data_IF_519272260928
#
_entry.id   IF_519272260928
#
_cell.length_a   1.000
_cell.length_b   1.000
_cell.length_c   1.000
_cell.angle_alpha   90.00
_cell.angle_beta   90.00
_cell.angle_gamma   90.00
#
_symmetry.space_group_name_H-M   'P 1'
#
loop_
_entity.id
_entity.type
_entity.pdbx_description
1 polymer ?
#
# COMPACT_ATOMS: atom_id res chain seq x y z
N UNK A 1 -22.37 -20.70 3.45
CA UNK A 1 -23.76 -20.31 2.91
C UNK A 1 -24.49 -18.69 2.61
N UNK A 2 -24.53 -18.51 1.73
CA UNK A 2 -24.44 -17.11 1.31
C UNK A 2 -26.75 -17.20 0.77
N UNK A 3 -27.23 -17.00 1.58
CA UNK A 3 -28.35 -16.79 1.47
C UNK A 3 -29.06 -15.23 1.45
N UNK A 4 -29.16 -14.60 0.01
CA UNK A 4 -29.93 -13.43 0.15
C UNK A 4 -31.03 -13.63 -0.94
N UNK A 5 -32.25 -13.45 -0.92
CA UNK A 5 -33.05 -13.44 -1.55
C UNK A 5 -32.71 -12.16 -2.69
N UNK A 6 -33.20 -12.75 -4.20
CA UNK A 6 -33.12 -11.82 -5.27
C UNK A 6 -34.82 -11.90 -5.60
N UNK A 7 -35.08 -10.83 -5.54
CA UNK A 7 -36.74 -10.83 -5.90
C UNK A 7 -37.18 -11.83 -7.01
N UNK A 8 -36.41 -12.14 -7.95
CA UNK A 8 -36.28 -13.03 -9.03
C UNK A 8 -36.11 -14.33 -8.92
N UNK A 9 -37.55 -15.23 -9.13
CA UNK A 9 -37.60 -16.48 -8.81
C UNK A 9 -36.49 -17.21 -9.95
N UNK A 10 -35.77 -16.63 -11.15
CA UNK A 10 -34.85 -17.51 -11.81
C UNK A 10 -33.59 -17.30 -11.86
N UNK A 11 -33.01 -17.28 -10.40
CA UNK A 11 -31.76 -17.02 -10.33
C UNK A 11 -31.14 -18.32 -10.79
N UNK A 12 -30.75 -17.97 -12.03
CA UNK A 12 -29.69 -18.81 -12.99
C UNK A 12 -28.41 -19.51 -12.07
N UNK A 13 -27.69 -20.35 -12.08
CA UNK A 13 -26.43 -20.64 -11.51
C UNK A 13 -25.25 -19.63 -11.80
N UNK A 14 -25.45 -19.05 -13.26
CA UNK A 14 -24.69 -18.57 -14.14
C UNK A 14 -24.52 -16.66 -13.63
N UNK A 15 -26.40 -16.86 -13.65
CA UNK A 15 -26.30 -15.28 -13.21
C UNK A 15 -26.15 -14.95 -11.46
N UNK A 16 -25.95 -15.96 -11.17
CA UNK A 16 -25.29 -15.99 -9.32
C UNK A 16 -23.86 -15.71 -9.56
N UNK A 17 -23.20 -16.20 -10.25
CA UNK A 17 -21.77 -15.86 -10.70
C UNK A 17 -21.26 -14.74 -11.10
N UNK A 18 -22.16 -14.49 -12.05
CA UNK A 18 -21.84 -13.01 -12.33
C UNK A 18 -22.24 -11.28 -11.89
N UNK A 19 -23.49 -11.66 -10.63
CA UNK A 19 -23.51 -11.32 -9.93
C UNK A 19 -21.84 -10.57 -8.77
N UNK A 20 -21.85 -12.15 -8.23
CA UNK A 20 -20.35 -12.17 -7.39
C UNK A 20 -19.11 -11.65 -8.28
N UNK A 21 -19.35 -11.58 -9.32
CA UNK A 21 -17.65 -11.54 -10.02
C UNK A 21 -17.64 -9.85 -10.10
N UNK A 22 -19.32 -9.26 -10.60
CA UNK A 22 -19.28 -7.65 -10.40
C UNK A 22 -19.02 -7.11 -8.90
N UNK A 23 -19.90 -8.11 -7.74
CA UNK A 23 -19.28 -7.37 -6.57
C UNK A 23 -17.73 -7.24 -5.89
N UNK A 24 -17.13 -8.24 -6.46
CA UNK A 24 -15.63 -8.80 -5.97
C UNK A 24 -14.86 -7.28 -6.63
N UNK A 25 -15.33 -6.97 -8.10
CA UNK A 25 -14.54 -5.65 -8.32
C UNK A 25 -14.53 -4.34 -7.62
N UNK A 26 -15.77 -4.47 -6.61
CA UNK A 26 -16.23 -3.05 -5.50
C UNK A 26 -15.48 -3.67 -4.43
N UNK A 27 -15.06 -4.75 -3.72
CA UNK A 27 -14.24 -5.23 -3.14
C UNK A 27 -12.53 -5.24 -2.73
N UNK A 28 -12.57 -5.36 -4.47
CA UNK A 28 -10.87 -5.31 -4.95
C UNK A 28 -10.50 -3.62 -4.69
N UNK A 29 -11.18 -2.68 -4.79
CA UNK A 29 -11.45 -1.37 -5.04
C UNK A 29 -11.37 -0.97 -3.88
N UNK A 30 -12.54 -1.21 -2.80
CA UNK A 30 -12.20 -0.94 -1.34
C UNK A 30 -10.89 -1.33 -0.56
N UNK A 31 -10.26 -2.48 -0.76
CA UNK A 31 -9.08 -2.77 -0.60
C UNK A 31 -7.74 -2.25 -0.74
N UNK A 32 -8.05 -1.88 -1.94
CA UNK A 32 -6.95 -1.34 -2.60
C UNK A 32 -7.14 0.87 -1.88
N UNK A 33 -8.44 1.04 -2.17
CA UNK A 33 -8.93 2.41 -0.80
C UNK A 33 -8.22 2.62 0.48
N UNK A 34 -8.55 1.05 1.40
CA UNK A 34 -7.91 0.94 2.71
C UNK A 34 -6.40 0.97 2.44
N UNK A 35 -6.07 -0.12 1.79
CA UNK A 35 -4.39 -0.27 2.15
C UNK A 35 -3.42 0.44 1.21
N UNK A 36 -3.45 1.17 -0.13
CA UNK A 36 -2.82 1.59 -0.81
C UNK A 36 -3.09 3.23 -0.90
N UNK A 37 -4.15 3.41 -0.29
CA UNK A 37 -4.42 5.10 -0.49
C UNK A 37 -4.64 5.54 1.35
N UNK A 38 -4.71 4.60 2.20
CA UNK A 38 -4.09 4.70 3.36
C UNK A 38 -5.90 5.49 3.99
N UNK A 39 -6.62 5.55 3.46
CA UNK A 39 -8.17 6.35 3.68
C UNK A 39 -8.46 5.94 5.42
N UNK A 40 -8.39 4.99 6.07
CA UNK A 40 -8.20 4.72 7.30
C UNK A 40 -7.13 4.89 8.41
N UNK A 41 -6.32 5.84 7.40
CA UNK A 41 -5.22 6.04 8.86
C UNK A 41 -4.68 7.79 8.74
N UNK A 42 -5.54 8.21 8.07
CA UNK A 42 -5.58 9.82 8.91
C UNK A 42 -6.12 10.66 10.24
N UNK A 43 -4.91 11.16 10.71
CA UNK A 43 -5.47 11.29 11.92
C UNK A 43 -5.98 13.11 11.76
N UNK A 44 -6.79 13.34 11.19
CA UNK A 44 -7.67 14.25 10.76
C UNK A 44 -8.75 14.32 11.69
N UNK A 45 -8.63 15.85 11.99
CA UNK A 45 -9.59 16.47 13.31
C UNK A 45 -10.45 17.13 13.20
N UNK A 46 -10.72 17.81 11.84
CA UNK A 46 -11.45 18.65 11.16
C UNK A 46 -12.48 17.88 10.10
N UNK A 47 -13.76 18.53 9.86
CA UNK A 47 -14.78 17.96 9.02
C UNK A 47 -13.96 18.19 7.61
N UNK A 48 -13.53 19.56 7.27
CA UNK A 48 -12.60 19.87 5.70
C UNK A 48 -11.48 19.12 5.84
N UNK A 49 -10.79 18.41 6.35
CA UNK A 49 -9.32 17.99 6.25
C UNK A 49 -9.88 15.76 6.10
N UNK A 50 -10.80 16.13 6.40
CA UNK A 50 -11.87 14.90 6.55
C UNK A 50 -12.03 14.57 5.76
N UNK A 51 -12.55 15.41 4.86
CA UNK A 51 -13.19 15.70 3.23
C UNK A 51 -12.68 15.50 2.14
N UNK A 52 -11.19 16.81 2.24
CA UNK A 52 -10.29 16.57 1.50
C UNK A 52 -9.33 15.13 1.43
N UNK A 53 -9.37 14.25 2.88
CA UNK A 53 -8.66 13.15 3.00
C UNK A 53 -9.51 12.28 1.81
N UNK A 54 -10.58 12.35 2.56
CA UNK A 54 -11.23 11.18 1.47
C UNK A 54 -11.66 11.28 -0.31
N UNK A 55 -11.43 12.73 -0.29
CA UNK A 55 -11.15 13.22 -1.52
C UNK A 55 -9.99 12.61 -2.41
N UNK A 56 -8.83 12.88 -1.51
CA UNK A 56 -7.66 12.48 -2.13
C UNK A 56 -7.47 11.32 -2.02
N UNK A 57 -7.63 10.39 -1.22
CA UNK A 57 -7.66 8.70 -1.40
C UNK A 57 -8.28 8.28 -2.73
N UNK A 58 -9.66 8.71 -2.87
CA UNK A 58 -10.45 8.38 -4.17
C UNK A 58 -9.48 8.72 -5.31
N UNK A 59 -8.90 9.94 -5.30
CA UNK A 59 -8.40 10.11 -6.44
C UNK A 59 -6.71 9.91 -6.67
N UNK A 60 -6.09 9.35 -5.45
CA UNK A 60 -4.96 8.33 -5.44
C UNK A 60 -5.26 6.92 -6.75
N UNK A 61 -6.46 6.27 -5.82
CA UNK A 61 -6.98 5.03 -5.94
C UNK A 61 -7.32 4.93 -7.75
N UNK A 62 -7.51 6.53 -8.59
CA UNK A 62 -8.08 6.62 -9.46
C UNK A 62 -6.59 6.54 -10.27
N UNK A 63 -5.18 7.11 -9.82
CA UNK A 63 -4.26 7.20 -10.35
C UNK A 63 -3.40 6.01 -10.34
N UNK A 64 -3.82 4.87 -9.44
CA UNK A 64 -3.03 3.67 -9.43
C UNK A 64 -3.63 3.15 -10.89
N UNK A 65 -5.16 3.06 -10.28
CA UNK A 65 -5.93 2.16 -11.55
C UNK A 65 -5.48 2.85 -12.97
N UNK A 66 -5.26 3.65 -13.25
CA UNK A 66 -4.62 4.35 -14.41
C UNK A 66 -3.33 4.06 -15.52
N UNK A 67 -1.96 3.79 -14.17
CA UNK A 67 -1.37 3.11 -13.92
C UNK A 67 -1.25 1.94 -14.34
N UNK A 68 -2.26 1.28 -13.84
CA UNK A 68 -2.29 -0.38 -13.58
C UNK A 68 -2.77 -0.64 -15.14
N UNK A 69 -3.52 -0.07 -15.77
CA UNK A 69 -3.98 -0.28 -16.55
C UNK A 69 -2.99 0.17 -17.61
N UNK A 70 -1.82 1.24 -17.64
CA UNK A 70 -0.82 1.65 -18.78
C UNK A 70 0.31 0.20 -18.95
N UNK A 71 0.70 -0.34 -17.15
CA UNK A 71 1.77 -1.15 -17.30
C UNK A 71 1.62 -2.55 -17.12
N UNK A 72 -0.33 -2.79 -17.11
CA UNK A 72 -0.48 -4.13 -17.21
C UNK A 72 -0.22 -4.69 -15.84
N UNK A 73 0.24 -4.09 -14.76
CA UNK A 73 0.89 -4.18 -13.77
C UNK A 73 -0.29 -4.23 -12.64
N UNK A 74 -0.44 -5.07 -11.00
CA UNK A 74 -1.16 -4.96 -10.03
C UNK A 74 -0.64 -4.13 -9.36
N UNK A 75 -1.76 -3.60 -8.39
CA UNK A 75 -1.27 -2.33 -7.76
C UNK A 75 -0.05 -2.65 -6.49
N UNK A 76 -0.15 -3.98 -6.39
CA UNK A 76 1.13 -4.15 -5.24
C UNK A 76 2.50 -4.38 -6.17
N UNK A 77 2.31 -4.80 -7.40
CA UNK A 77 3.52 -5.00 -8.16
C UNK A 77 4.13 -3.83 -8.44
N UNK A 78 3.29 -2.43 -8.76
CA UNK A 78 3.51 -1.10 -8.42
C UNK A 78 4.87 -0.72 -7.64
N UNK A 79 3.68 -1.00 -6.67
CA UNK A 79 4.30 -0.26 -5.15
C UNK A 79 5.49 -0.60 -5.47
N UNK A 80 5.84 -2.24 -5.70
CA UNK A 80 7.10 -2.97 -5.14
C UNK A 80 8.34 -2.80 -5.91
N UNK A 81 7.72 -2.24 -7.41
CA UNK A 81 8.64 -1.89 -8.36
C UNK A 81 9.45 -0.19 -7.54
N UNK A 82 8.55 0.43 -7.25
CA UNK A 82 9.19 1.68 -6.57
C UNK A 82 10.00 1.28 -6.05
N UNK A 83 9.55 0.60 -4.54
CA UNK A 83 9.91 0.22 -3.38
C UNK A 83 11.52 -0.14 -3.27
N UNK A 84 11.17 -1.28 -4.16
CA UNK A 84 12.92 -2.29 -4.27
C UNK A 84 13.86 -0.53 -5.22
N UNK A 85 13.31 -0.08 -6.21
CA UNK A 85 14.21 0.97 -6.62
C UNK A 85 14.43 2.42 -5.71
N UNK A 86 13.90 2.37 -5.07
CA UNK A 86 14.00 3.72 -3.50
C UNK A 86 15.22 2.88 -2.94
N UNK A 87 14.97 1.30 -2.03
CA UNK A 87 16.43 1.03 -1.45
C UNK A 87 17.54 0.75 -2.23
N UNK A 88 17.47 0.50 -3.51
CA UNK A 88 18.38 0.43 -4.35
C UNK A 88 19.26 1.60 -4.35
N UNK A 89 18.33 2.59 -4.41
CA UNK A 89 19.16 4.03 -4.49
C UNK A 89 20.10 4.48 -3.48
N UNK A 90 18.68 4.08 -2.17
CA UNK A 90 19.11 4.35 -1.11
C UNK A 90 20.82 3.58 -0.50
N UNK A 91 20.76 2.35 -1.19
CA UNK A 91 21.95 1.54 -0.59
C UNK A 91 22.89 1.75 -1.29
N UNK A 92 22.95 2.09 -2.68
CA UNK A 92 24.04 3.12 -3.46
C UNK A 92 24.67 3.99 -2.71
N UNK A 93 23.54 4.91 -2.28
CA UNK A 93 23.90 6.26 -1.35
C UNK A 93 24.67 6.12 -0.10
N UNK A 94 24.37 4.73 0.72
CA UNK A 94 25.20 4.16 2.10
C UNK A 94 26.23 3.89 1.67
N UNK A 95 26.61 3.15 0.55
CA UNK A 95 28.12 2.72 0.17
C UNK A 95 28.78 4.03 -0.40
N UNK A 96 28.42 4.81 -0.99
CA UNK A 96 29.19 6.15 -1.03
C UNK A 96 29.76 6.88 0.76
N UNK A 97 28.54 7.00 0.99
CA UNK A 97 29.15 7.41 2.60
C UNK A 97 29.82 6.34 3.16
N UNK A 98 30.40 5.32 3.02
CA UNK A 98 30.52 4.12 3.75
C UNK A 98 32.26 4.23 3.41
N UNK A 99 32.90 4.34 1.72
CA UNK A 99 34.16 4.66 1.09
C UNK A 99 34.54 5.90 1.81
N UNK A 100 33.38 6.87 2.31
CA UNK A 100 34.02 8.51 2.66
C UNK A 100 34.50 8.00 4.50
N UNK A 101 34.42 7.01 4.93
CA UNK A 101 34.70 7.30 6.63
C UNK A 101 35.78 6.40 6.58
N UNK A 102 36.64 6.56 7.21
CA UNK A 102 37.76 6.21 7.80
C UNK A 102 37.61 4.53 8.12
N UNK A 103 38.03 3.36 7.96
CA UNK A 103 37.51 1.77 8.48
C UNK A 103 37.60 1.75 9.54
N UNK A 104 37.76 2.17 10.88
CA UNK A 104 38.11 2.16 11.82
C UNK A 104 37.04 2.56 12.88
N UNK A 105 35.85 3.57 12.31
CA UNK A 105 34.89 3.29 12.58
C UNK A 105 33.35 2.87 13.07
N UNK A 106 33.51 1.35 12.16
CA UNK A 106 32.42 0.60 11.61
C UNK A 106 32.69 -1.00 12.29
N UNK A 107 34.05 -1.19 12.62
CA UNK A 107 34.03 -2.32 13.09
C UNK A 107 33.81 -2.49 14.84
N UNK A 108 33.57 -1.53 15.33
CA UNK A 108 32.90 -1.51 16.88
C UNK A 108 32.04 -2.40 17.34
N UNK A 109 31.82 -3.55 17.56
CA UNK A 109 30.84 -3.70 17.97
C UNK A 109 29.73 -3.05 18.64
N UNK A 110 28.53 -2.66 18.54
CA UNK A 110 27.47 -1.56 19.67
C UNK A 110 26.89 -2.31 20.53
N UNK A 111 28.32 -2.86 21.70
CA UNK A 111 27.59 -3.78 22.65
C UNK A 111 28.59 -2.97 23.83
N UNK A 112 29.93 -1.91 23.87
CA UNK A 112 30.71 -1.62 25.18
C UNK A 112 30.80 -0.30 25.66
N UNK A 113 29.37 0.27 26.00
CA UNK A 113 28.55 1.29 26.62
C UNK A 113 27.34 0.98 27.89
N UNK A 114 27.85 -0.06 28.40
CA UNK A 114 27.15 0.20 29.64
C UNK A 114 27.87 -0.58 30.75
N UNK A 115 28.75 0.15 31.41
CA UNK A 115 29.65 -0.71 32.50
C UNK A 115 29.48 0.77 33.48
N UNK A 116 28.84 0.43 34.53
CA UNK A 116 28.67 0.79 36.14
C UNK A 116 29.91 1.86 36.35
N UNK A 117 29.82 3.25 36.81
CA UNK A 117 30.59 3.37 38.04
C UNK A 117 29.46 3.57 39.05
N UNK A 118 30.14 3.24 40.67
CA UNK A 118 29.67 3.82 41.34
C UNK A 118 29.35 4.59 42.06
#
# INVERSE_FOLDING_TARGET
>A
MIWKLSGDVTCDGEYAVTIYQKRWKVEEFHKSLRSNAGLAKSPTRTVTAQNNHVFMAIYAVFKLEYLKIKHKANHFALRAKLFIKANQIAYAELQKMKRCLPLNLWMTPIIKKRSITY
#
